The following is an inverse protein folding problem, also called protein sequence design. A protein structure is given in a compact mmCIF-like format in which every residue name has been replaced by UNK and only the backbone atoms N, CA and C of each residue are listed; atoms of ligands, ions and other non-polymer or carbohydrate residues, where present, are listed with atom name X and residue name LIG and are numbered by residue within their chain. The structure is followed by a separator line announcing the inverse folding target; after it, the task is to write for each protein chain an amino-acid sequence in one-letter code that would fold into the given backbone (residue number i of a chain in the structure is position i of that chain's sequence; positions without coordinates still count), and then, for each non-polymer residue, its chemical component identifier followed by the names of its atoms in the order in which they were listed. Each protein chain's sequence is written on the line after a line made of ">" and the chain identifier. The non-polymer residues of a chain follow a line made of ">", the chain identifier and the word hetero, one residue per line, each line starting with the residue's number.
data_IF_525589951364
#
_entry.id   IF_525589951364
#
_cell.length_a   1.000
_cell.length_b   1.000
_cell.length_c   1.000
_cell.angle_alpha   90.00
_cell.angle_beta   90.00
_cell.angle_gamma   90.00
#
_symmetry.space_group_name_H-M   'P 1'
#
loop_
_entity.id
_entity.type
_entity.pdbx_description
1 polymer ?
#
# COMPACT_ATOMS: atom_id res chain seq x y z
N UNK A 1 4.10 -9.70 -8.03
CA UNK A 1 3.50 -10.70 -6.50
C UNK A 1 2.43 -9.48 -6.06
N UNK A 2 2.92 -8.30 -5.41
CA UNK A 2 2.16 -7.79 -4.75
C UNK A 2 0.47 -7.36 -5.77
N UNK A 3 0.82 -7.29 -6.86
CA UNK A 3 -0.85 -6.68 -7.95
C UNK A 3 -0.89 -7.69 -7.94
N UNK A 4 -0.61 -9.23 -8.00
CA UNK A 4 -1.47 -10.51 -8.51
C UNK A 4 -2.37 -10.64 -7.16
N UNK A 5 -1.71 -10.49 -6.19
CA UNK A 5 -2.73 -10.77 -4.22
C UNK A 5 -3.30 -9.44 -4.16
N UNK A 6 -3.25 -8.62 -4.71
CA UNK A 6 -4.23 -7.19 -4.62
C UNK A 6 -5.53 -7.42 -5.44
N UNK A 7 -5.54 -8.02 -6.52
CA UNK A 7 -6.49 -7.86 -7.75
C UNK A 7 -7.70 -7.05 -7.72
N UNK A 8 -6.90 -6.21 -7.98
CA UNK A 8 -7.60 -4.67 -8.14
C UNK A 8 -7.92 -3.96 -7.06
N UNK A 9 -6.99 -2.86 -6.89
CA UNK A 9 -6.81 -1.74 -6.08
C UNK A 9 -8.54 -1.20 -5.78
N UNK A 10 -9.15 -1.04 -6.76
CA UNK A 10 -10.04 -0.39 -6.53
C UNK A 10 -11.47 -1.31 -5.17
N UNK A 11 -11.10 -2.54 -5.13
CA UNK A 11 -12.33 -3.16 -4.10
C UNK A 11 -11.85 -2.57 -2.70
N UNK A 12 -11.06 -1.51 -2.72
CA UNK A 12 -10.88 -1.15 -0.84
C UNK A 12 -10.93 0.29 -1.22
N UNK A 13 -11.49 0.87 -0.20
CA UNK A 13 -12.34 1.89 -0.19
C UNK A 13 -11.14 2.99 0.37
N UNK A 14 -10.07 2.78 0.92
CA UNK A 14 -9.19 4.03 1.51
C UNK A 14 -7.81 3.29 1.71
N UNK A 15 -6.70 3.62 2.07
CA UNK A 15 -5.68 3.09 2.03
C UNK A 15 -5.64 2.55 3.40
N UNK A 16 -6.35 2.90 4.56
CA UNK A 16 -6.36 2.30 5.71
C UNK A 16 -6.81 0.65 5.73
N UNK A 17 -7.82 0.25 4.55
CA UNK A 17 -8.58 -0.30 4.16
C UNK A 17 -7.41 -1.38 3.74
N UNK A 18 -6.82 -0.87 2.94
CA UNK A 18 -5.50 -1.39 2.12
C UNK A 18 -4.64 -2.01 3.37
N UNK A 19 -4.27 -1.17 4.18
CA UNK A 19 -3.11 -1.36 5.21
C UNK A 19 -4.01 -2.43 5.94
N UNK A 20 -4.85 -2.40 6.02
CA UNK A 20 -5.34 -4.14 7.21
C UNK A 20 -5.48 -5.41 6.26
N UNK A 21 -5.46 -5.23 5.15
CA UNK A 21 -5.37 -6.30 3.94
C UNK A 21 -3.98 -6.70 3.85
N UNK A 22 -3.04 -5.93 3.76
CA UNK A 22 -1.70 -6.21 3.70
C UNK A 22 -1.10 -6.66 5.02
N UNK A 23 -1.48 -6.14 6.27
CA UNK A 23 -1.11 -6.66 7.02
C UNK A 23 -0.50 -5.37 8.12
N UNK A 24 -0.46 -4.46 7.66
CA UNK A 24 0.31 -3.56 7.80
C UNK A 24 -0.24 -2.35 9.37
N UNK A 25 -1.64 -2.33 8.98
CA UNK A 25 -1.87 -1.30 9.73
C UNK A 25 -1.77 -2.03 11.50
N UNK A 26 -1.75 -1.02 12.79
CA UNK A 26 -1.77 -1.14 13.51
C UNK A 26 -2.97 -1.92 14.51
N UNK A 27 -3.28 -2.52 15.49
CA UNK A 27 -4.31 -3.00 15.99
C UNK A 27 -4.02 -2.54 17.35
N UNK A 28 -5.40 -1.90 17.63
CA UNK A 28 -5.27 -1.33 19.48
C UNK A 28 -5.58 -2.58 20.02
N UNK A 29 -4.68 -2.43 21.11
CA UNK A 29 -5.05 -3.74 22.09
C UNK A 29 -5.61 -2.76 23.47
N UNK A 30 -7.05 -3.41 23.55
CA UNK A 30 -7.97 -2.88 24.68
C UNK A 30 -7.86 -3.96 25.82
N UNK A 31 -6.95 -4.29 26.63
CA UNK A 31 -7.29 -5.31 27.57
C UNK A 31 -6.08 -4.89 29.19
N UNK A 32 -7.18 -4.37 29.74
CA UNK A 32 -6.14 -3.62 31.30
C UNK A 32 -5.26 -2.69 31.20
N UNK A 33 -3.93 -2.66 31.61
CA UNK A 33 -2.73 -1.97 31.46
C UNK A 33 -2.52 -1.29 30.04
N UNK A 34 -2.84 -2.37 28.96
CA UNK A 34 -2.16 -2.00 27.99
C UNK A 34 -3.25 -1.62 27.00
N UNK A 35 -4.25 -0.05 27.52
CA UNK A 35 -5.23 0.42 26.70
C UNK A 35 -3.88 1.65 26.36
N UNK A 36 -4.26 1.48 24.81
CA UNK A 36 -3.49 2.51 24.33
C UNK A 36 -2.47 1.85 23.69
N UNK A 37 -1.78 1.02 23.86
CA UNK A 37 -0.64 0.28 22.89
C UNK A 37 -1.47 -0.61 21.76
N UNK A 38 -0.68 -0.57 20.56
CA UNK A 38 -0.90 -1.05 19.54
C UNK A 38 0.01 -2.50 18.98
N UNK A 39 -0.48 -3.49 18.50
CA UNK A 39 0.56 -4.60 18.06
C UNK A 39 -0.09 -4.72 16.48
N UNK A 40 0.92 -5.75 15.93
CA UNK A 40 1.48 -6.08 14.55
C UNK A 40 -0.19 -6.76 14.30
N UNK A 41 -1.04 -6.60 13.12
CA UNK A 41 -1.93 -7.17 12.38
C UNK A 41 -1.61 -8.27 12.03
N UNK A 42 -1.85 -9.90 12.36
CA UNK A 42 -1.44 -10.67 11.98
C UNK A 42 -2.61 -11.72 10.94
N UNK A 43 -3.78 -10.75 10.83
CA UNK A 43 -4.72 -11.58 9.96
C UNK A 43 -5.03 -10.76 8.34
N UNK A 44 -3.84 -10.16 8.28
CA UNK A 44 -3.67 -9.29 6.97
C UNK A 44 -3.14 -10.52 5.64
N UNK A 45 -3.16 -10.40 4.23
CA UNK A 45 -2.32 -11.09 3.39
C UNK A 45 -0.66 -11.20 3.60
N UNK A 46 -0.51 -12.19 3.66
CA UNK A 46 0.93 -13.07 4.16
C UNK A 46 2.13 -12.81 3.00
N UNK A 47 1.67 -12.69 1.85
CA UNK A 47 2.41 -12.35 0.64
C UNK A 47 2.52 -11.43 0.55
N UNK A 48 2.00 -10.47 0.46
CA UNK A 48 2.25 -8.83 0.50
C UNK A 48 2.61 -8.58 1.59
N UNK A 49 2.16 -8.63 3.04
CA UNK A 49 3.01 -8.51 3.80
C UNK A 49 5.19 -8.74 4.12
N UNK A 50 4.89 -10.32 3.74
CA UNK A 50 6.38 -10.48 3.34
C UNK A 50 7.06 -9.44 2.34
N UNK A 51 6.36 -8.93 1.19
CA UNK A 51 6.78 -8.02 0.37
C UNK A 51 7.32 -6.86 0.68
N UNK A 52 6.54 -6.31 1.53
CA UNK A 52 6.50 -5.20 2.05
C UNK A 52 7.47 -5.05 3.18
N UNK A 53 7.62 -6.27 3.85
CA UNK A 53 9.18 -6.33 4.92
C UNK A 53 10.30 -6.13 4.19
N UNK A 54 10.40 -6.58 3.30
CA UNK A 54 11.66 -6.90 2.43
C UNK A 54 11.62 -5.60 1.93
N UNK A 55 10.94 -5.07 0.95
CA UNK A 55 11.43 -3.49 0.80
C UNK A 55 11.53 -2.40 2.07
N UNK A 56 11.23 -2.76 3.37
CA UNK A 56 11.42 -2.00 4.03
C UNK A 56 12.87 -2.09 4.58
N UNK A 57 13.29 -3.73 4.79
CA UNK A 57 14.77 -3.88 5.14
C UNK A 57 15.48 -3.66 4.40
N UNK A 58 15.28 -3.57 2.78
CA UNK A 58 16.23 -2.96 1.96
C UNK A 58 16.33 -1.79 2.08
N UNK A 59 15.31 -0.95 2.32
CA UNK A 59 15.88 -0.02 2.54
C UNK A 59 16.23 1.01 3.66
N UNK A 60 16.53 0.22 4.88
CA UNK A 60 17.09 0.74 5.88
C UNK A 60 18.57 -0.04 5.72
N UNK A 61 18.82 -0.30 4.68
CA UNK A 61 20.31 -0.45 4.08
C UNK A 61 21.03 0.40 3.39
N UNK A 62 20.34 1.30 3.16
CA UNK A 62 20.76 2.67 2.49
C UNK A 62 19.92 2.80 0.69
N UNK A 63 19.37 1.75 0.43
CA UNK A 63 18.41 1.55 -0.91
C UNK A 63 17.35 2.28 -0.82
N UNK A 64 17.09 3.63 -1.16
CA UNK A 64 16.05 4.21 -1.03
C UNK A 64 16.00 4.81 0.14
N UNK A 65 14.79 5.99 -0.17
CA UNK A 65 14.44 6.85 1.31
C UNK A 65 13.85 6.13 2.81
N UNK A 66 13.86 4.94 2.75
CA UNK A 66 13.36 4.90 4.01
C UNK A 66 14.21 4.48 5.08
N UNK A 67 15.79 4.41 4.45
CA UNK A 67 17.09 4.58 5.48
C UNK A 67 16.78 5.79 6.65
N UNK A 68 16.47 7.10 5.87
CA UNK A 68 16.70 8.64 6.16
C UNK A 68 15.03 8.63 7.24
N UNK A 69 14.43 8.18 6.93
CA UNK A 69 12.88 8.08 7.65
C UNK A 69 12.98 7.32 9.06
N UNK A 70 13.72 5.99 8.65
CA UNK A 70 14.06 5.12 9.81
C UNK A 70 14.86 5.74 11.08
N UNK A 71 16.17 6.26 10.41
CA UNK A 71 17.17 7.15 11.31
C UNK A 71 16.30 8.21 12.48
N UNK A 72 15.50 8.67 11.66
CA UNK A 72 14.77 9.91 12.13
C UNK A 72 13.63 9.67 12.98
N UNK A 73 13.20 8.67 12.98
CA UNK A 73 12.21 7.90 14.15
C UNK A 73 12.81 7.42 15.42
N UNK A 74 13.94 6.81 14.87
CA UNK A 74 14.99 6.20 16.12
C UNK A 74 15.29 7.85 16.99
N UNK A 75 15.56 8.74 15.89
CA UNK A 75 16.27 10.00 16.58
C UNK A 75 15.21 10.77 17.85
N UNK A 76 13.70 10.09 17.42
CA UNK A 76 12.66 10.12 17.86
C UNK A 76 12.21 9.49 19.26
N UNK A 77 12.95 8.76 19.64
CA UNK A 77 12.90 7.64 20.25
C UNK A 77 12.53 6.44 20.30
N UNK A 78 11.88 5.99 18.87
CA UNK A 78 11.40 5.00 18.37
C UNK A 78 12.57 3.56 18.43
N UNK A 79 12.27 2.40 19.02
CA UNK A 79 13.13 1.32 18.53
C UNK A 79 13.08 1.16 17.04
N UNK A 80 14.23 0.54 16.75
CA UNK A 80 14.05 -0.18 14.76
C UNK A 80 13.02 -1.13 14.72
N UNK A 81 12.66 -1.81 15.66
CA UNK A 81 11.54 -2.50 14.93
C UNK A 81 9.97 -1.78 14.78
N UNK A 82 10.15 -0.50 15.95
CA UNK A 82 8.78 0.26 15.93
C UNK A 82 8.90 0.96 14.40
N UNK A 83 10.36 1.26 14.29
CA UNK A 83 10.64 2.22 13.07
C UNK A 83 10.21 1.23 11.54
N UNK A 84 10.93 0.26 11.37
CA UNK A 84 10.55 -0.83 10.58
C UNK A 84 9.12 -1.14 10.17
N UNK A 85 8.20 -0.95 11.27
CA UNK A 85 6.86 -0.83 11.15
C UNK A 85 6.13 -0.05 10.63
N UNK A 86 6.38 1.49 10.97
CA UNK A 86 6.22 2.46 10.62
C UNK A 86 6.27 2.97 9.01
N UNK A 87 7.50 2.18 8.87
CA UNK A 87 8.33 1.88 7.41
C UNK A 87 7.25 1.53 6.21
N UNK A 88 6.69 -0.02 7.12
CA UNK A 88 6.16 -0.94 6.21
C UNK A 88 4.49 -0.14 6.05
N UNK A 89 3.94 0.31 6.68
CA UNK A 89 2.79 0.88 7.15
C UNK A 89 2.85 1.90 5.62
N UNK A 90 3.92 2.83 5.69
CA UNK A 90 3.95 4.17 4.90
C UNK A 90 4.68 3.22 3.09
N UNK A 91 5.48 2.42 3.12
CA UNK A 91 5.12 1.74 1.66
C UNK A 91 3.78 1.19 1.68
N UNK A 92 3.13 0.67 2.17
CA UNK A 92 1.43 -0.03 1.84
C UNK A 92 0.87 1.58 1.63
N UNK A 93 0.66 2.31 1.80
CA UNK A 93 0.10 3.97 1.56
C UNK A 93 0.20 4.32 0.02
N UNK A 94 1.61 4.42 -0.05
CA UNK A 94 2.40 4.68 -1.34
C UNK A 94 2.27 3.65 -2.76
N UNK A 95 2.43 2.35 -2.05
CA UNK A 95 1.98 1.16 -3.07
C UNK A 95 0.11 1.13 -3.67
N UNK A 96 -0.63 1.45 -2.81
CA UNK A 96 -2.26 1.48 -2.85
C UNK A 96 -2.23 2.99 -3.63
N UNK A 97 -1.57 4.16 -3.17
CA UNK A 97 -1.69 5.32 -4.23
C UNK A 97 -1.28 4.91 -5.32
N UNK A 98 0.31 4.15 -5.70
CA UNK A 98 0.37 3.93 -7.11
C UNK A 98 -0.45 2.95 -7.89
N UNK A 99 -1.01 1.89 -7.18
CA UNK A 99 -2.01 1.05 -7.78
C UNK A 99 -3.52 1.77 -8.30
N UNK A 100 -3.54 2.37 -7.55
CA UNK A 100 -4.96 3.43 -7.86
C UNK A 100 -4.60 3.66 -9.27
N UNK A 101 -3.51 4.74 -9.19
CA UNK A 101 -3.48 5.77 -10.32
C UNK A 101 -3.16 5.07 -11.52
N UNK A 102 -2.79 3.79 -11.37
CA UNK A 102 -2.50 2.94 -12.40
C UNK A 102 -3.77 2.44 -13.13
N UNK A 103 -4.88 2.25 -12.28
CA UNK A 103 -6.12 1.92 -12.46
C UNK A 103 -6.92 2.75 -13.40
N UNK A 104 -6.48 4.08 -12.32
CA UNK A 104 -7.32 5.24 -13.48
C UNK A 104 -6.96 5.32 -14.62
N UNK A 105 -5.44 5.24 -15.33
CA UNK A 105 -4.80 5.56 -15.97
C UNK A 105 -5.55 4.80 -17.39
N UNK A 106 -5.74 2.92 -16.64
CA UNK A 106 -6.11 2.00 -17.35
C UNK A 106 -7.58 2.23 -17.88
N UNK A 107 -8.62 2.87 -16.81
CA UNK A 107 -9.51 2.86 -16.93
C UNK A 107 -9.54 3.79 -17.96
N UNK A 108 -9.07 5.27 -18.19
CA UNK A 108 -9.49 6.20 -18.70
C UNK A 108 -9.02 6.11 -20.48
N UNK A 109 -7.71 4.98 -19.96
CA UNK A 109 -6.73 4.88 -21.82
C UNK A 109 -8.48 3.85 -22.44
N UNK A 110 -9.26 2.78 -21.51
CA UNK A 110 -10.24 1.81 -22.49
C UNK A 110 -11.20 2.88 -22.68
N UNK A 111 -11.68 4.36 -21.87
CA UNK A 111 -12.89 4.79 -22.21
C UNK A 111 -12.19 5.34 -23.39
N UNK A 112 -11.38 6.08 -23.86
CA UNK A 112 -10.95 7.02 -24.29
C UNK A 112 -10.85 6.14 -26.13
N UNK A 113 -10.48 4.47 -26.08
CA UNK A 113 -10.26 3.88 -27.12
C UNK A 113 -11.90 3.24 -27.46
N UNK A 114 -12.39 3.46 -26.42
CA UNK A 114 -14.30 2.73 -26.93
C UNK A 114 -14.45 4.57 -27.40
N UNK A 115 -14.54 5.31 -26.90
CA UNK A 115 -14.99 6.59 -27.64
C UNK A 115 -14.32 6.59 -29.22
N UNK A 116 -13.54 6.57 -29.02
CA UNK A 116 -12.53 6.60 -30.67
C UNK A 116 -13.15 5.56 -31.29
N UNK A 117 -13.26 4.17 -31.29
CA UNK A 117 -14.09 3.00 -31.89
C UNK A 117 -15.27 3.62 -32.04
N UNK A 118 -16.14 3.91 -31.52
CA UNK A 118 -17.06 4.28 -31.25
C UNK A 118 -17.97 5.71 -32.57
N UNK A 119 -17.35 6.57 -32.54
CA UNK A 119 -16.90 7.38 -33.06
C UNK A 119 -16.41 7.01 -34.98
N UNK A 120 -15.50 6.15 -34.96
CA UNK A 120 -14.95 5.90 -36.62
C UNK A 120 -16.26 4.94 -36.79
N UNK A 121 -16.62 4.03 -36.01
CA UNK A 121 -18.26 3.13 -36.33
C UNK A 121 -18.93 4.16 -36.88
N UNK A 122 -19.45 4.95 -36.02
CA UNK A 122 -20.73 5.92 -36.09
C UNK A 122 -19.97 6.55 -38.09
N UNK A 123 -19.14 7.30 -38.12
CA UNK A 123 -18.27 7.83 -39.24
C UNK A 123 -18.61 6.49 -40.68
N UNK A 124 -18.34 5.40 -40.61
CA UNK A 124 -18.45 4.74 -41.44
C UNK A 124 -20.09 4.28 -41.66
N UNK A 125 -20.79 4.40 -40.83
CA UNK A 125 -22.08 4.06 -41.05
C UNK A 125 -22.96 4.97 -42.30
N UNK A 126 -22.37 6.47 -41.92
CA UNK A 126 -23.26 7.34 -42.72
C UNK A 126 -22.47 7.66 -44.39
#
# INVERSE_FOLDING_TARGET
>A
MILGETAGVGRFRSKDAYARFTGTAPIPVWSGDRRGKVRLNRGGNRTVNTALHMIAVTQTRGVGPGQAYVERLMGRGKTRTEAVRLLRRRLSDVVYRALRADEQARSTATQTGRSTAAAAASARAA
#
